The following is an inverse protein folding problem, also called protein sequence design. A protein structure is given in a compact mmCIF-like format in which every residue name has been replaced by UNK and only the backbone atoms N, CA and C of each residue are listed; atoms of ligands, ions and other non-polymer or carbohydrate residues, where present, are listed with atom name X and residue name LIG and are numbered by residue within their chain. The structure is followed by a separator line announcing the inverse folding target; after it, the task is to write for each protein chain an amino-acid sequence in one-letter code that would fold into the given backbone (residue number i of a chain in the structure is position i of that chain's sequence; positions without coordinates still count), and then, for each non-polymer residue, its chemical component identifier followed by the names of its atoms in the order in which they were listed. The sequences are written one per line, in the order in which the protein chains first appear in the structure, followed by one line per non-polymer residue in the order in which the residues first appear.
data_IF_840102848410
#
_entry.id   IF_840102848410
#
_cell.length_a   1.000
_cell.length_b   1.000
_cell.length_c   1.000
_cell.angle_alpha   90.00
_cell.angle_beta   90.00
_cell.angle_gamma   90.00
#
_symmetry.space_group_name_H-M   'P 1'
#
loop_
_entity.id
_entity.type
_entity.pdbx_description
1 polymer ?
#
# COMPACT_ATOMS: atom_id res chain seq x y z
N UNK A 1 -1.33 21.30 -4.82
CA UNK A 1 -2.47 20.10 -4.25
C UNK A 1 -2.28 18.85 -3.75
N UNK A 2 -3.05 18.64 -2.60
CA UNK A 2 -3.22 17.82 -1.50
C UNK A 2 -3.96 16.43 -2.44
N UNK A 3 -2.93 15.09 -2.60
CA UNK A 3 -3.66 13.75 -3.05
C UNK A 3 -5.06 13.72 -2.58
N UNK A 4 -6.05 12.97 -3.54
CA UNK A 4 -6.87 12.65 -2.76
C UNK A 4 -7.00 11.31 -2.26
N UNK A 5 -5.85 10.42 -2.32
CA UNK A 5 -5.46 9.05 -1.99
C UNK A 5 -5.27 8.88 -0.34
N UNK A 6 -5.26 8.20 0.36
CA UNK A 6 -5.14 8.00 1.36
C UNK A 6 -3.74 7.86 1.73
N UNK A 7 -3.10 6.79 0.76
CA UNK A 7 -1.41 6.60 0.31
C UNK A 7 -0.96 7.18 -0.42
N UNK A 8 0.16 7.00 -0.87
CA UNK A 8 1.07 7.65 -1.90
C UNK A 8 1.60 6.00 -2.52
N UNK A 9 2.26 6.96 -3.85
CA UNK A 9 3.23 5.62 -4.77
C UNK A 9 4.40 5.27 -3.82
N UNK A 10 5.03 4.46 -3.89
CA UNK A 10 6.07 4.31 -3.31
C UNK A 10 5.78 3.40 -2.03
N UNK A 11 4.69 4.66 -1.16
CA UNK A 11 4.50 4.08 0.45
C UNK A 11 4.35 2.23 0.62
N UNK A 12 5.20 1.45 1.50
CA UNK A 12 4.81 0.85 1.98
C UNK A 12 3.51 0.32 2.81
N UNK A 13 2.88 -0.86 2.42
CA UNK A 13 1.68 -1.32 2.86
C UNK A 13 1.82 -2.34 3.73
N UNK A 14 0.66 -2.84 4.54
CA UNK A 14 -0.03 -4.09 4.51
C UNK A 14 -0.96 -4.52 4.44
N UNK A 15 -1.13 -6.43 3.38
CA UNK A 15 -2.36 -6.40 2.59
C UNK A 15 -3.04 -6.86 3.54
N UNK A 16 -4.54 -7.24 3.05
CA UNK A 16 -5.39 -8.31 4.30
C UNK A 16 -4.80 -9.22 4.65
N UNK A 17 -4.07 -10.12 3.81
CA UNK A 17 -3.18 -11.18 4.04
C UNK A 17 -2.21 -11.30 4.67
N UNK A 18 -1.61 -10.04 5.18
CA UNK A 18 -0.40 -9.77 6.20
C UNK A 18 0.78 -10.14 5.11
N UNK A 19 0.52 -9.72 4.07
CA UNK A 19 1.85 -9.96 3.25
C UNK A 19 2.00 -7.99 2.79
N UNK A 20 3.53 -7.71 2.82
CA UNK A 20 3.90 -6.67 2.77
C UNK A 20 4.13 -6.06 1.52
N UNK A 21 4.13 -4.88 1.30
CA UNK A 21 4.25 -4.69 -0.02
C UNK A 21 4.01 -2.49 -0.70
N UNK A 22 4.69 -2.75 -1.76
CA UNK A 22 5.01 -1.12 -2.25
C UNK A 22 3.59 -0.97 -3.58
N UNK A 23 2.92 0.46 -2.81
CA UNK A 23 1.83 1.19 -3.72
C UNK A 23 2.59 1.77 -4.74
N UNK A 24 2.67 1.21 -6.23
CA UNK A 24 3.32 1.58 -7.98
C UNK A 24 1.99 2.29 -8.67
N UNK A 25 1.03 2.39 -8.51
CA UNK A 25 -0.02 2.81 -9.17
C UNK A 25 -1.99 2.70 -8.55
N UNK A 26 -2.23 3.84 -8.96
CA UNK A 26 -3.92 4.36 -8.69
C UNK A 26 -4.51 3.76 -9.82
N UNK A 27 -5.59 3.12 -9.95
CA UNK A 27 -6.68 2.75 -10.75
C UNK A 27 -7.88 4.00 -10.52
N UNK A 28 -8.39 4.55 -11.90
CA UNK A 28 -9.25 5.05 -11.74
C UNK A 28 -10.56 4.29 -10.84
N UNK A 29 -10.62 3.37 -11.01
CA UNK A 29 -11.84 2.13 -9.89
C UNK A 29 -11.58 2.52 -8.18
N UNK A 30 -10.73 3.23 -7.79
CA UNK A 30 -10.56 3.12 -6.51
C UNK A 30 -9.21 1.98 -6.16
N UNK A 31 -8.91 1.61 -7.54
CA UNK A 31 -7.80 0.17 -6.78
C UNK A 31 -6.85 0.94 -6.51
N UNK A 32 -5.59 0.16 -6.21
CA UNK A 32 -4.23 0.14 -6.18
C UNK A 32 -3.33 -0.84 -6.63
N UNK A 33 -2.63 -0.93 -7.35
CA UNK A 33 -1.23 -1.90 -7.83
C UNK A 33 -0.17 -2.04 -6.75
N UNK A 34 -0.02 -3.14 -6.25
CA UNK A 34 1.22 -3.29 -4.98
C UNK A 34 1.70 -4.35 -5.73
N UNK A 35 3.39 -4.02 -5.69
CA UNK A 35 4.26 -5.11 -5.88
C UNK A 35 4.65 -5.41 -4.11
N UNK A 36 4.02 -7.21 -3.81
CA UNK A 36 4.51 -7.78 -3.28
C UNK A 36 5.90 -8.18 -2.88
N UNK A 37 6.56 -7.94 -1.29
CA UNK A 37 7.70 -8.35 -1.27
C UNK A 37 8.03 -10.34 -1.97
N UNK A 38 7.56 -10.75 -2.22
CA UNK A 38 7.21 -11.62 -3.02
C UNK A 38 7.65 -11.30 -4.91
N UNK A 39 7.70 -9.92 -5.38
CA UNK A 39 7.79 -9.58 -6.78
C UNK A 39 6.11 -9.56 -7.39
N UNK A 40 5.21 -10.52 -7.01
CA UNK A 40 3.86 -10.52 -7.37
C UNK A 40 2.92 -8.86 -7.31
N UNK A 41 2.75 -8.35 -8.81
CA UNK A 41 1.88 -7.79 -8.85
C UNK A 41 0.26 -7.85 -8.27
N UNK A 42 -0.12 -7.09 -7.38
CA UNK A 42 -1.81 -7.40 -7.19
C UNK A 42 -2.37 -6.47 -6.94
N UNK A 43 -3.79 -6.26 -6.70
CA UNK A 43 -4.69 -4.58 -7.23
C UNK A 43 -5.61 -5.44 -5.72
N UNK A 44 -5.76 -4.11 -5.20
CA UNK A 44 -6.22 -3.91 -3.66
C UNK A 44 -7.22 -2.98 -3.82
N UNK A 45 -8.22 -2.59 -2.92
CA UNK A 45 -8.98 -1.43 -2.97
C UNK A 45 -8.12 -0.59 -1.61
N UNK A 46 -8.06 0.63 -1.97
CA UNK A 46 -7.33 1.42 -0.88
C UNK A 46 -7.71 1.38 0.65
N UNK A 47 -9.32 1.14 0.83
CA UNK A 47 -10.19 1.05 1.89
C UNK A 47 -9.52 -0.58 2.94
N UNK A 48 -9.11 -1.97 2.01
CA UNK A 48 -8.51 -2.87 2.36
C UNK A 48 -6.79 -3.08 2.91
N UNK A 49 -6.25 -1.88 3.16
CA UNK A 49 -5.10 -1.93 2.91
C UNK A 49 -4.67 -0.94 4.48
N UNK A 50 -3.46 -1.04 4.86
CA UNK A 50 -3.07 -0.56 5.96
C UNK A 50 -1.54 -0.20 6.11
N UNK A 51 -1.15 1.11 6.18
CA UNK A 51 0.47 1.43 6.38
C UNK A 51 1.14 0.72 7.23
N UNK A 52 2.32 0.04 6.44
CA UNK A 52 3.19 -0.94 7.31
C UNK A 52 3.98 0.12 8.41
N UNK A 53 3.64 -0.09 9.56
CA UNK A 53 3.89 0.54 10.55
C UNK A 53 5.64 0.44 10.62
N UNK A 54 6.51 1.10 10.70
CA UNK A 54 7.92 0.75 11.43
C UNK A 54 7.40 1.10 12.47
N UNK A 55 7.65 -0.19 13.56
CA UNK A 55 7.85 0.33 14.69
C UNK A 55 9.06 1.32 15.01
N UNK A 56 8.85 2.42 15.42
CA UNK A 56 9.87 3.27 15.88
C UNK A 56 10.11 2.68 17.16
N UNK A 57 10.78 1.93 17.99
CA UNK A 57 10.99 1.66 18.69
C UNK A 57 12.30 3.09 19.56
N UNK A 58 11.78 4.22 20.07
CA UNK A 58 12.65 5.19 20.33
C UNK A 58 13.23 4.28 21.70
N UNK A 59 14.30 4.46 21.54
CA UNK A 59 15.35 4.28 22.89
C UNK A 59 15.58 5.32 23.36
#
# INVERSE_FOLDING_TARGET
MKSPYRFRIGQRIRTPNNTTGVIVTYEADGRVRVVLATGEVKRFLEGMIEPERTEHNED
#
